data_IF_105047413185
#
_entry.id   IF_105047413185
#
_cell.length_a   1.000
_cell.length_b   1.000
_cell.length_c   1.000
_cell.angle_alpha   90.00
_cell.angle_beta   90.00
_cell.angle_gamma   90.00
#
_symmetry.space_group_name_H-M   'P 1'
#
loop_
_entity.id
_entity.type
_entity.pdbx_description
1 polymer ?
#
# COMPACT_ATOMS: atom_id res chain seq x y z
N UNK A 1 20.78 13.30 -32.62
CA UNK A 1 20.40 12.75 -31.32
C UNK A 1 18.06 12.15 -31.25
N UNK A 2 17.55 13.19 -32.04
CA UNK A 2 16.55 13.02 -32.00
C UNK A 2 15.77 11.91 -32.89
N UNK A 3 16.53 11.39 -34.02
CA UNK A 3 15.98 10.76 -34.86
C UNK A 3 16.23 9.08 -34.41
N UNK A 4 16.76 8.29 -33.41
CA UNK A 4 17.06 7.20 -33.03
C UNK A 4 15.59 6.41 -31.78
N UNK A 5 15.13 7.64 -31.34
CA UNK A 5 14.01 7.85 -30.25
C UNK A 5 12.72 7.09 -31.09
N UNK A 6 12.52 7.34 -31.98
CA UNK A 6 11.30 7.20 -33.18
C UNK A 6 10.98 5.53 -33.58
N UNK A 7 12.09 4.52 -32.76
CA UNK A 7 11.90 2.82 -33.69
C UNK A 7 10.73 2.09 -32.32
N UNK A 8 9.68 1.97 -33.21
CA UNK A 8 8.49 1.40 -33.14
C UNK A 8 8.70 0.38 -31.64
N UNK A 9 7.35 0.16 -31.54
CA UNK A 9 6.52 -0.71 -30.13
C UNK A 9 6.82 -2.25 -30.05
N UNK A 10 7.82 -2.74 -30.63
CA UNK A 10 7.86 -4.41 -30.74
C UNK A 10 9.48 -4.49 -30.45
N UNK A 11 10.07 -5.39 -29.78
CA UNK A 11 11.14 -5.48 -29.02
C UNK A 11 11.88 -6.49 -30.12
N UNK A 12 12.86 -5.71 -31.10
CA UNK A 12 13.38 -6.61 -32.31
C UNK A 12 14.35 -7.30 -31.08
N UNK A 13 14.84 -8.74 -31.77
CA UNK A 13 15.64 -9.50 -31.46
C UNK A 13 17.36 -8.51 -31.32
N UNK A 14 18.35 -8.81 -30.50
CA UNK A 14 19.19 -8.19 -30.00
C UNK A 14 20.41 -7.97 -31.72
N UNK A 15 19.97 -9.05 -32.08
CA UNK A 15 21.13 -9.42 -33.48
C UNK A 15 20.50 -8.36 -34.74
N UNK A 16 18.93 -8.18 -34.98
CA UNK A 16 18.56 -7.13 -35.55
C UNK A 16 18.86 -5.56 -35.14
N UNK A 17 18.87 -5.39 -33.87
CA UNK A 17 18.88 -4.22 -33.22
C UNK A 17 20.32 -3.74 -33.63
N UNK A 18 21.43 -4.14 -33.69
CA UNK A 18 22.58 -4.09 -33.78
C UNK A 18 22.93 -3.76 -35.09
N UNK A 19 22.51 -4.76 -36.16
CA UNK A 19 22.27 -4.65 -37.62
C UNK A 19 21.87 -3.19 -38.05
N UNK A 20 20.83 -3.03 -37.23
CA UNK A 20 20.26 -1.31 -37.26
C UNK A 20 21.48 -0.66 -36.94
N UNK A 21 21.55 -0.95 -35.87
CA UNK A 21 22.77 -0.03 -35.24
C UNK A 21 23.83 0.27 -36.00
N UNK A 22 24.29 -0.99 -36.40
CA UNK A 22 25.55 -0.81 -37.37
C UNK A 22 25.25 0.06 -38.64
N UNK A 23 24.07 0.11 -39.32
CA UNK A 23 23.62 0.82 -40.62
C UNK A 23 24.06 2.55 -39.93
N UNK A 24 23.44 2.30 -39.04
CA UNK A 24 23.38 4.30 -38.35
C UNK A 24 24.01 4.82 -38.06
N UNK A 25 25.09 3.98 -37.63
CA UNK A 25 26.53 4.52 -37.14
C UNK A 25 27.49 3.99 -38.05
N UNK A 26 27.34 3.38 -39.44
CA UNK A 26 28.37 3.21 -40.47
C UNK A 26 29.16 2.69 -39.99
N UNK A 27 29.20 1.29 -39.30
CA UNK A 27 30.04 0.22 -39.17
C UNK A 27 29.57 -0.41 -38.05
N UNK A 28 30.47 -1.70 -37.98
CA UNK A 28 29.82 -2.35 -36.14
C UNK A 28 30.92 -1.91 -35.29
N UNK A 29 32.72 -1.80 -36.09
CA UNK A 29 33.48 -1.16 -35.27
C UNK A 29 33.14 0.50 -34.84
N UNK A 30 32.08 1.40 -35.07
CA UNK A 30 31.48 2.48 -34.61
C UNK A 30 30.77 2.36 -33.99
N UNK A 31 29.98 1.11 -33.39
CA UNK A 31 29.12 0.84 -32.54
C UNK A 31 29.56 1.34 -31.38
N UNK A 32 28.47 2.05 -30.51
CA UNK A 32 28.86 2.87 -28.98
C UNK A 32 28.77 1.46 -28.15
N UNK A 33 29.75 1.55 -27.47
CA UNK A 33 29.91 0.20 -26.38
C UNK A 33 28.71 0.30 -25.61
N UNK A 34 28.06 -0.71 -24.79
CA UNK A 34 26.98 -0.52 -24.54
C UNK A 34 27.04 -0.29 -22.69
N UNK A 35 27.83 0.92 -22.12
CA UNK A 35 27.92 1.09 -20.92
C UNK A 35 26.51 1.00 -20.29
N UNK A 36 26.51 0.38 -18.76
CA UNK A 36 25.47 0.27 -17.98
C UNK A 36 25.47 1.91 -16.99
N UNK A 37 26.61 2.38 -17.21
CA UNK A 37 26.98 3.61 -16.84
C UNK A 37 26.53 5.16 -17.40
N UNK A 38 26.71 4.78 -19.25
CA UNK A 38 25.98 5.68 -19.59
C UNK A 38 25.09 6.45 -19.83
N UNK A 39 23.70 5.82 -19.41
CA UNK A 39 21.95 6.69 -19.57
C UNK A 39 22.38 6.69 -18.28
N UNK A 40 22.87 7.63 -17.40
CA UNK A 40 22.25 8.40 -16.24
C UNK A 40 21.58 9.30 -16.22
N UNK A 41 21.24 9.71 -15.44
CA UNK A 41 20.03 11.38 -15.08
C UNK A 41 20.71 12.10 -14.41
N UNK A 42 21.02 13.44 -15.10
CA UNK A 42 22.04 14.56 -14.38
C UNK A 42 22.00 14.74 -12.91
N UNK A 43 21.28 13.63 -12.33
CA UNK A 43 21.40 13.39 -10.69
C UNK A 43 22.24 12.28 -10.38
N UNK A 44 22.86 11.04 -11.69
CA UNK A 44 23.69 9.90 -11.62
C UNK A 44 22.75 9.23 -11.13
N UNK A 45 21.57 9.16 -11.51
CA UNK A 45 20.34 7.90 -11.51
C UNK A 45 20.61 6.94 -12.15
N UNK A 46 20.14 5.45 -12.43
CA UNK A 46 19.84 4.45 -13.42
C UNK A 46 18.90 4.93 -13.57
N UNK A 47 18.47 4.64 -14.70
CA UNK A 47 16.29 3.96 -15.44
C UNK A 47 16.36 2.90 -15.14
N UNK A 48 15.51 2.68 -14.87
CA UNK A 48 14.34 1.60 -14.03
C UNK A 48 13.11 1.63 -14.76
N UNK A 49 13.28 0.15 -15.19
CA UNK A 49 11.50 -0.49 -16.33
C UNK A 49 10.85 -0.35 -15.07
N UNK A 50 9.65 -0.46 -14.57
CA UNK A 50 8.81 -0.64 -13.47
C UNK A 50 8.01 -1.83 -13.85
N UNK A 51 7.23 -2.18 -13.10
CA UNK A 51 6.07 -3.56 -13.86
C UNK A 51 6.37 -4.69 -13.10
N UNK A 52 5.52 -5.43 -13.04
CA UNK A 52 5.22 -6.86 -12.39
C UNK A 52 6.35 -7.62 -12.29
N UNK A 53 7.30 -7.76 -13.20
CA UNK A 53 8.35 -8.36 -13.34
C UNK A 53 9.37 -8.28 -12.16
N UNK A 54 9.67 -7.13 -12.13
CA UNK A 54 10.97 -6.57 -10.84
C UNK A 54 10.36 -6.64 -9.69
N UNK A 55 8.68 -6.48 -9.54
CA UNK A 55 8.29 -6.80 -8.26
C UNK A 55 8.12 -8.13 -7.84
N UNK A 56 8.12 -9.11 -8.71
CA UNK A 56 8.18 -10.12 -8.27
C UNK A 56 9.10 -10.88 -7.91
N UNK A 57 10.53 -10.47 -8.68
CA UNK A 57 11.92 -10.63 -8.47
C UNK A 57 12.16 -10.43 -7.05
N UNK A 58 12.00 -8.96 -6.66
CA UNK A 58 12.01 -8.59 -5.31
C UNK A 58 11.14 -9.42 -4.29
N UNK A 59 9.91 -9.51 -4.36
CA UNK A 59 9.16 -10.41 -3.62
C UNK A 59 10.05 -11.71 -2.96
N UNK A 60 10.39 -12.21 -4.35
CA UNK A 60 10.96 -13.64 -3.92
C UNK A 60 12.18 -13.24 -3.02
N UNK A 61 13.07 -12.42 -3.52
CA UNK A 61 14.03 -12.33 -2.83
C UNK A 61 13.88 -12.09 -1.69
N UNK A 62 12.95 -11.40 -0.60
CA UNK A 62 12.30 -11.43 0.60
C UNK A 62 11.90 -12.19 1.08
N UNK A 63 11.28 -12.85 0.22
CA UNK A 63 10.16 -14.42 0.99
C UNK A 63 10.99 -15.04 2.09
N UNK A 64 12.32 -15.25 1.96
CA UNK A 64 12.86 -16.02 3.22
C UNK A 64 13.20 -14.91 4.70
N UNK A 65 13.07 -14.03 4.57
CA UNK A 65 12.81 -12.91 5.75
C UNK A 65 12.06 -12.26 5.86
N UNK A 66 10.85 -12.63 5.23
CA UNK A 66 9.51 -12.46 5.63
C UNK A 66 8.28 -13.18 5.99
N UNK A 67 7.63 -13.30 7.17
CA UNK A 67 6.42 -13.56 7.13
C UNK A 67 5.46 -13.71 6.07
N UNK A 68 5.02 -12.06 5.85
CA UNK A 68 3.90 -11.95 5.07
C UNK A 68 4.45 -10.72 3.96
N UNK A 69 3.99 -11.32 2.58
CA UNK A 69 4.64 -10.71 1.33
C UNK A 69 3.36 -9.85 1.35
N UNK A 70 3.66 -8.59 0.74
CA UNK A 70 2.46 -7.27 0.41
C UNK A 70 3.21 -7.24 -1.08
N UNK A 71 2.69 -7.15 -2.15
CA UNK A 71 2.60 -6.30 -3.34
C UNK A 71 1.80 -5.06 -3.95
N UNK A 72 1.82 -4.02 -4.22
CA UNK A 72 1.52 -3.23 -4.67
C UNK A 72 0.67 -3.11 -5.73
N UNK A 73 -0.50 -2.83 -6.38
CA UNK A 73 -1.41 -3.07 -7.36
C UNK A 73 -2.00 -1.73 -8.05
N UNK A 74 -1.76 -1.34 -9.05
CA UNK A 74 -2.11 -0.46 -9.61
C UNK A 74 -3.91 -0.10 -9.94
N UNK A 75 -4.39 -1.18 -9.93
CA UNK A 75 -5.62 -1.78 -10.19
C UNK A 75 -6.02 -2.96 -9.32
N UNK A 76 -7.49 -3.09 -8.65
CA UNK A 76 -8.27 -4.27 -8.11
C UNK A 76 -8.43 -5.32 -9.48
N UNK A 77 -7.33 -5.91 -9.41
CA UNK A 77 -7.69 -7.30 -10.71
C UNK A 77 -7.07 -8.49 -9.84
N UNK A 78 -8.11 -9.09 -9.78
CA UNK A 78 -7.89 -10.53 -9.28
C UNK A 78 -6.84 -11.50 -10.21
N UNK A 79 -7.43 -11.69 -11.65
CA UNK A 79 -6.57 -12.41 -12.35
C UNK A 79 -5.00 -12.54 -12.14
N UNK A 80 -4.42 -10.98 -12.01
CA UNK A 80 -3.29 -10.13 -11.53
C UNK A 80 -3.06 -11.12 -10.04
N UNK A 81 -4.04 -10.65 -8.96
CA UNK A 81 -3.30 -11.15 -8.23
C UNK A 81 -3.69 -12.87 -7.50
N UNK A 82 -4.35 -13.67 -8.53
CA UNK A 82 -4.03 -14.96 -8.43
C UNK A 82 -2.90 -15.11 -8.73
N UNK A 83 -2.06 -14.69 -10.38
CA UNK A 83 -1.43 -15.11 -11.21
C UNK A 83 -0.33 -15.03 -10.16
N UNK A 84 -0.01 -13.46 -9.53
CA UNK A 84 1.09 -13.36 -8.20
C UNK A 84 1.12 -14.12 -7.40
N UNK A 85 -0.09 -14.71 -6.83
CA UNK A 85 -0.02 -15.66 -5.55
C UNK A 85 0.69 -17.20 -5.57
N UNK A 86 0.30 -17.56 -7.31
CA UNK A 86 0.86 -18.56 -8.04
C UNK A 86 2.18 -18.89 -8.20
N UNK A 87 2.64 -17.78 -9.21
CA UNK A 87 3.94 -17.47 -9.12
C UNK A 87 5.04 -17.52 -7.99
N UNK A 88 4.61 -16.92 -6.37
CA UNK A 88 4.72 -16.81 -5.04
C UNK A 88 4.74 -18.55 -4.35
N UNK A 89 3.79 -18.79 -4.52
CA UNK A 89 3.57 -20.17 -3.74
C UNK A 89 3.88 -21.50 -4.86
N UNK A 90 4.18 -21.47 -5.96
CA UNK A 90 5.13 -22.12 -6.82
C UNK A 90 6.80 -22.29 -5.67
N UNK A 91 7.40 -21.58 -5.34
CA UNK A 91 8.57 -21.23 -4.83
C UNK A 91 8.91 -21.37 -3.24
N UNK A 92 7.66 -20.70 -2.73
CA UNK A 92 7.36 -21.03 -1.24
C UNK A 92 5.92 -21.10 -1.10
N UNK A 93 5.41 -22.36 -1.08
CA UNK A 93 4.34 -22.59 -0.50
C UNK A 93 3.92 -22.56 0.50
N UNK A 94 2.54 -22.00 0.92
CA UNK A 94 2.01 -21.65 2.41
C UNK A 94 2.58 -20.40 2.29
N UNK A 95 3.14 -19.53 1.90
CA UNK A 95 3.37 -18.35 2.64
C UNK A 95 2.52 -16.84 2.01
N UNK A 96 2.33 -16.51 3.29
CA UNK A 96 0.94 -15.17 3.68
C UNK A 96 1.48 -14.29 2.91
N UNK A 97 0.11 -13.60 2.39
CA UNK A 97 0.01 -12.69 1.28
C UNK A 97 -1.25 -11.91 1.57
N UNK A 98 -0.59 -10.02 1.59
CA UNK A 98 -1.28 -9.51 2.24
C UNK A 98 -1.51 -8.37 0.95
N UNK A 99 -3.25 -8.06 0.89
CA UNK A 99 -3.55 -7.57 -0.30
C UNK A 99 -4.22 -6.26 0.31
N UNK A 100 -4.00 -4.94 -0.24
CA UNK A 100 -3.82 -3.47 0.02
C UNK A 100 -5.42 -3.16 -0.65
N UNK A 101 -5.93 -3.29 0.54
CA UNK A 101 -7.77 -2.72 -0.29
C UNK A 101 -7.64 -0.84 -0.53
N UNK A 102 -6.97 -0.83 -0.98
CA UNK A 102 -6.78 0.68 -0.77
C UNK A 102 -8.15 1.77 -1.20
N UNK A 103 -8.53 1.96 -0.54
CA UNK A 103 -10.01 3.22 -0.69
C UNK A 103 -9.82 4.57 -1.87
N UNK A 104 -8.54 4.37 -2.90
CA UNK A 104 -8.63 4.65 -4.17
C UNK A 104 -9.23 4.29 -5.24
N UNK A 105 -9.33 3.23 -5.21
CA UNK A 105 -10.77 2.10 -5.79
C UNK A 105 -11.67 2.61 -5.99
N UNK A 106 -12.48 2.68 -7.04
CA UNK A 106 -13.93 2.15 -7.07
C UNK A 106 -14.30 0.98 -7.33
N UNK A 107 -14.51 0.63 -5.83
CA UNK A 107 -15.36 -0.48 -5.66
C UNK A 107 -16.74 -1.06 -5.82
N UNK A 108 -16.97 -0.77 -7.11
CA UNK A 108 -18.51 -1.10 -6.86
C UNK A 108 -18.71 -2.58 -8.21
N UNK A 109 -17.75 -2.61 -8.61
CA UNK A 109 -17.47 -3.57 -9.57
C UNK A 109 -16.38 -4.79 -8.88
N UNK A 110 -16.26 -4.96 -8.47
CA UNK A 110 -14.87 -5.99 -7.80
C UNK A 110 -15.49 -7.13 -6.75
N UNK A 111 -15.75 -8.62 -6.57
CA UNK A 111 -15.80 -9.26 -5.66
C UNK A 111 -14.71 -10.11 -4.96
N UNK A 112 -14.44 -10.10 -3.83
CA UNK A 112 -13.23 -10.73 -3.81
C UNK A 112 -12.89 -12.23 -2.85
N UNK A 113 -12.77 -13.07 -3.09
CA UNK A 113 -12.56 -14.13 -2.72
C UNK A 113 -10.68 -14.73 -2.40
N UNK A 114 -9.90 -14.74 -1.29
CA UNK A 114 -8.48 -15.64 -1.30
C UNK A 114 -7.45 -14.49 -0.45
N UNK A 115 -7.83 -13.69 -0.14
CA UNK A 115 -6.37 -12.53 1.14
C UNK A 115 -6.68 -13.11 2.69
N UNK A 116 -5.88 -13.48 3.11
CA UNK A 116 -6.06 -13.84 4.90
C UNK A 116 -6.19 -12.44 5.62
N UNK A 117 -5.31 -11.77 5.26
CA UNK A 117 -5.86 -10.52 5.13
C UNK A 117 -5.80 -9.10 4.74
N UNK A 118 -6.86 -8.42 4.93
CA UNK A 118 -7.18 -7.51 4.24
C UNK A 118 -7.36 -5.73 5.06
N UNK A 119 -6.06 -4.75 4.56
CA UNK A 119 -6.97 -3.35 5.21
C UNK A 119 -7.04 -2.36 4.61
N UNK A 120 -7.64 -1.36 4.90
CA UNK A 120 -8.11 -0.41 3.98
C UNK A 120 -7.56 0.65 4.40
N UNK A 121 -6.18 1.55 4.13
CA UNK A 121 -5.12 2.29 4.49
C UNK A 121 -5.85 3.47 5.31
N UNK A 122 -6.82 3.91 3.80
CA UNK A 122 -7.31 5.46 4.06
C UNK A 122 -8.63 5.34 5.30
N UNK A 123 -9.10 4.29 5.51
CA UNK A 123 -10.45 4.00 6.55
C UNK A 123 -10.42 5.16 7.33
N UNK A 124 -9.92 5.81 8.47
CA UNK A 124 -9.69 6.45 8.80
C UNK A 124 -10.04 8.22 8.34
N UNK A 125 -9.42 8.23 7.45
CA UNK A 125 -9.56 9.77 6.53
C UNK A 125 -10.78 9.83 6.18
N UNK A 126 -11.24 9.05 5.52
CA UNK A 126 -12.73 9.39 4.61
C UNK A 126 -13.79 8.65 5.53
N UNK A 127 -13.94 7.93 6.91
CA UNK A 127 -14.43 7.99 7.82
C UNK A 127 -14.76 9.38 8.78
N UNK A 128 -14.21 10.08 8.73
CA UNK A 128 -14.16 11.29 9.88
C UNK A 128 -15.58 12.51 9.35
N UNK A 129 -16.26 11.79 9.15
CA UNK A 129 -17.84 12.31 9.50
C UNK A 129 -18.71 12.38 10.75
N UNK A 130 -18.11 13.18 11.53
CA UNK A 130 -18.67 13.86 12.93
C UNK A 130 -20.02 13.72 12.85
N UNK A 131 -20.85 13.98 11.67
CA UNK A 131 -22.24 14.07 11.97
C UNK A 131 -22.90 12.35 12.18
N UNK A 132 -21.87 11.48 11.62
CA UNK A 132 -22.74 10.43 11.17
C UNK A 132 -22.71 9.34 12.70
N UNK A 133 -21.41 9.97 13.42
CA UNK A 133 -21.06 9.02 14.65
C UNK A 133 -22.33 9.58 15.61
N UNK A 134 -22.74 10.47 15.35
CA UNK A 134 -24.16 11.13 16.55
C UNK A 134 -25.42 10.46 15.73
N UNK A 135 -25.75 9.96 15.29
CA UNK A 135 -26.82 9.29 14.49
C UNK A 135 -27.21 7.85 14.57
N UNK A 136 -25.32 7.14 15.04
CA UNK A 136 -25.44 5.87 15.01
C UNK A 136 -25.56 5.76 16.99
N UNK A 137 -25.36 6.82 17.48
CA UNK A 137 -25.13 6.51 19.22
C UNK A 137 -23.96 6.48 19.68
N UNK A 138 -22.92 6.80 18.67
CA UNK A 138 -20.97 6.40 18.95
C UNK A 138 -21.29 6.84 20.20
N UNK A 139 -20.65 5.84 21.75
CA UNK A 139 -20.15 6.64 22.67
C UNK A 139 -19.07 7.45 22.97
N UNK A 140 -18.43 7.63 21.44
CA UNK A 140 -17.23 8.38 21.49
C UNK A 140 -17.22 10.00 21.23
N UNK A 141 -18.90 10.26 21.16
CA UNK A 141 -19.01 12.08 21.41
C UNK A 141 -19.22 12.34 23.04
N UNK A 142 -18.90 11.39 24.09
CA UNK A 142 -18.86 11.28 24.53
C UNK A 142 -17.75 11.09 25.31
N UNK A 143 -16.56 12.29 25.48
CA UNK A 143 -15.75 12.04 25.82
C UNK A 143 -15.00 11.99 26.94
N UNK A 144 -16.10 12.28 28.32
CA UNK A 144 -15.51 12.15 29.48
C UNK A 144 -15.94 10.50 29.85
N UNK A 145 -17.37 10.03 29.23
CA UNK A 145 -17.40 8.92 29.78
C UNK A 145 -16.40 7.79 28.54
N UNK A 146 -16.25 8.16 27.56
CA UNK A 146 -15.38 7.40 26.66
C UNK A 146 -14.27 7.45 27.12
N UNK A 147 -13.10 8.14 27.51
CA UNK A 147 -12.37 8.15 28.22
C UNK A 147 -11.98 7.61 29.78
N UNK A 148 -13.35 6.96 30.10
CA UNK A 148 -13.14 6.41 31.38
C UNK A 148 -13.50 7.29 32.57
N UNK A 149 -13.56 8.44 32.65
CA UNK A 149 -13.63 9.30 33.86
C UNK A 149 -15.01 8.75 34.95
N UNK A 150 -15.99 7.92 34.43
CA UNK A 150 -16.80 7.57 35.16
C UNK A 150 -15.93 5.87 35.82
N UNK A 151 -15.36 5.25 35.62
CA UNK A 151 -14.36 4.19 35.86
C UNK A 151 -13.38 4.60 36.84
N UNK A 152 -12.78 5.52 36.56
CA UNK A 152 -11.95 6.40 37.82
C UNK A 152 -12.53 7.01 39.35
N UNK A 153 -13.78 7.51 38.48
CA UNK A 153 -14.90 7.93 39.45
C UNK A 153 -15.05 7.12 40.60
N UNK A 154 -15.64 5.85 40.13
CA UNK A 154 -15.95 4.24 40.58
C UNK A 154 -14.73 3.89 41.60
N UNK A 155 -13.26 4.32 41.62
CA UNK A 155 -12.11 3.69 42.35
C UNK A 155 -11.87 4.74 43.15
N UNK A 156 -12.12 5.81 42.88
CA UNK A 156 -12.11 7.01 43.93
C UNK A 156 -13.63 7.06 45.42
N UNK A 157 -14.65 6.52 45.20
CA UNK A 157 -15.47 6.28 45.53
C UNK A 157 -15.47 4.74 46.90
N UNK A 158 -14.55 4.00 45.81
CA UNK A 158 -14.47 2.85 46.50
C UNK A 158 -13.36 2.89 47.64
N UNK A 159 -12.38 3.47 47.59
CA UNK A 159 -11.23 4.38 48.01
C UNK A 159 -11.96 5.22 49.36
N UNK A 160 -12.84 5.84 49.24
CA UNK A 160 -13.23 7.12 49.92
C UNK A 160 -13.95 6.74 50.71
N UNK A 161 -14.80 5.34 50.42
CA UNK A 161 -15.85 4.68 51.15
C UNK A 161 -17.20 5.79 50.81
N UNK A 162 -17.37 5.96 49.68
CA UNK A 162 -18.16 7.15 49.72
C UNK A 162 -18.09 8.99 49.37
N UNK A 163 -16.97 8.89 50.34
CA UNK A 163 -17.01 10.59 50.45
C UNK A 163 -15.92 10.98 50.07
N UNK A 164 -16.19 11.39 48.83
CA UNK A 164 -15.90 12.03 47.62
C UNK A 164 -16.13 13.27 47.11
N UNK A 165 -15.87 14.45 47.40
CA UNK A 165 -16.38 15.79 47.22
C UNK A 165 -15.48 16.06 45.28
N UNK A 166 -14.88 15.42 44.94
CA UNK A 166 -14.28 16.09 43.66
C UNK A 166 -14.85 14.35 42.44
N UNK A 167 -15.72 14.32 42.16
CA UNK A 167 -15.66 13.26 41.16
C UNK A 167 -15.75 14.23 40.01
N UNK A 168 -15.43 13.42 39.04
CA UNK A 168 -14.75 14.24 37.67
C UNK A 168 -16.71 14.25 37.05
N UNK A 169 -17.44 12.81 37.25
CA UNK A 169 -18.46 12.64 36.67
C UNK A 169 -19.78 13.77 37.59
N UNK A 170 -19.86 14.56 37.99
CA UNK A 170 -20.77 15.62 38.92
C UNK A 170 -21.84 16.37 37.67
N UNK A 171 -22.62 17.14 38.57
CA UNK A 171 -24.17 17.29 37.65
C UNK A 171 -23.33 18.04 36.81
N UNK A 172 -22.38 19.42 37.27
CA UNK A 172 -21.88 20.26 35.86
C UNK A 172 -21.57 19.13 34.89
N UNK A 173 -21.33 18.49 34.26
CA UNK A 173 -20.22 17.76 33.33
C UNK A 173 -21.70 18.22 31.92
N UNK A 174 -20.16 18.28 31.03
CA UNK A 174 -20.71 18.76 29.51
C UNK A 174 -21.56 17.89 28.68
N UNK A 175 -21.11 16.87 29.36
CA UNK A 175 -21.75 15.68 28.17
C UNK A 175 -23.41 15.50 28.19
N UNK A 176 -23.95 16.13 28.99
CA UNK A 176 -25.29 16.08 28.99
C UNK A 176 -25.90 17.11 27.40
N UNK A 177 -25.13 17.96 27.33
CA UNK A 177 -24.99 18.48 25.72
C UNK A 177 -25.45 17.78 24.14
N UNK A 178 -24.36 16.74 24.20
CA UNK A 178 -24.10 16.26 22.87
C UNK A 178 -24.86 15.17 22.87
#
# INVERSE_FOLDING_TARGET
LAAAAKASSSLVPISQARAIAAKVFGGADKLPHRSWNAPRTKEGSYHFRGGVAPALKRVKAFAPYSDLLWLETKTPDLDQARGFAGEIHEEFPGKWLVYNLSPSFNWSWHGFNGFVLQLISLAGLHSTGMRREKELGCDVLTHQKWSGAAYTDRMVQAVSSGSSGTSAMGADNTEHSF
#
